data_IF_173315656994
#
_entry.id   IF_173315656994
#
_cell.length_a   1.000
_cell.length_b   1.000
_cell.length_c   1.000
_cell.angle_alpha   90.00
_cell.angle_beta   90.00
_cell.angle_gamma   90.00
#
_symmetry.space_group_name_H-M   'P 1'
#
loop_
_entity.id
_entity.type
_entity.pdbx_description
1 polymer ?
2 non-polymer ?
#
# COMPACT_ATOMS: atom_id res chain seq x y z
N UNK A 3 -7.02 -9.35 -1.75
CA UNK A 3 -7.54 -10.16 -0.64
C UNK A 3 -8.92 -9.66 -0.28
N UNK A 4 -9.92 -10.54 -0.36
CA UNK A 4 -11.27 -10.11 0.04
C UNK A 4 -11.65 -10.83 1.32
N UNK A 5 -11.89 -10.07 2.38
CA UNK A 5 -12.42 -10.71 3.61
C UNK A 5 -13.91 -10.47 3.46
N UNK A 6 -14.31 -10.05 2.27
CA UNK A 6 -15.72 -9.70 2.09
C UNK A 6 -16.50 -10.88 2.61
N UNK A 7 -17.37 -10.66 3.60
CA UNK A 7 -18.06 -11.75 4.20
C UNK A 7 -19.23 -12.24 3.36
N UNK A 8 -19.59 -13.50 3.50
CA UNK A 8 -20.79 -14.01 2.83
C UNK A 8 -21.93 -13.60 3.73
N UNK A 9 -21.65 -13.55 5.03
CA UNK A 9 -22.63 -13.16 6.01
C UNK A 9 -21.97 -12.79 7.33
N UNK A 10 -22.62 -11.85 8.04
CA UNK A 10 -22.19 -11.32 9.31
C UNK A 10 -23.33 -11.34 10.33
N UNK A 11 -22.96 -11.42 11.61
CA UNK A 11 -23.90 -11.48 12.74
C UNK A 11 -24.05 -10.14 13.51
N UNK A 12 -25.27 -9.56 13.48
CA UNK A 12 -25.63 -8.31 14.23
C UNK A 12 -26.57 -8.65 15.41
N UNK A 13 -26.80 -9.93 15.68
CA UNK A 13 -27.51 -10.45 16.88
C UNK A 13 -27.08 -11.91 17.12
N UNK A 14 -27.44 -12.50 18.27
CA UNK A 14 -27.13 -13.95 18.54
C UNK A 14 -28.36 -14.73 19.03
N UNK A 15 -28.12 -15.98 19.44
CA UNK A 15 -29.17 -16.80 19.97
C UNK A 15 -29.38 -16.43 21.46
N UNK A 16 -30.67 -16.43 21.87
CA UNK A 16 -31.16 -16.02 23.22
C UNK A 16 -31.09 -17.17 24.23
N UNK A 17 -31.31 -18.40 23.75
CA UNK A 17 -31.35 -19.60 24.57
C UNK A 17 -30.72 -20.76 23.77
N UNK A 18 -30.03 -21.66 24.50
CA UNK A 18 -29.24 -22.81 23.97
C UNK A 18 -30.10 -23.66 23.02
N UNK A 19 -29.60 -23.81 21.79
CA UNK A 19 -30.21 -24.64 20.79
C UNK A 19 -29.99 -26.10 21.18
N UNK A 20 -30.99 -26.98 20.95
CA UNK A 20 -30.79 -28.42 21.12
C UNK A 20 -29.69 -28.95 20.19
N UNK A 21 -28.64 -29.52 20.79
CA UNK A 21 -27.40 -29.88 20.11
C UNK A 21 -27.70 -30.70 18.85
N UNK A 22 -28.69 -31.59 18.92
CA UNK A 22 -28.96 -32.53 17.84
C UNK A 22 -29.64 -31.84 16.64
N UNK A 23 -30.00 -30.54 16.75
CA UNK A 23 -30.63 -29.86 15.64
C UNK A 23 -29.57 -29.10 14.82
N UNK A 24 -28.33 -29.13 15.29
CA UNK A 24 -27.25 -28.44 14.62
C UNK A 24 -26.41 -29.42 13.81
N UNK A 25 -26.36 -29.20 12.50
CA UNK A 25 -25.57 -30.00 11.55
C UNK A 25 -24.08 -29.56 11.56
N UNK A 26 -23.81 -28.25 11.45
CA UNK A 26 -22.50 -27.73 11.15
C UNK A 26 -22.39 -26.27 11.60
N UNK A 27 -21.20 -25.68 11.50
CA UNK A 27 -21.00 -24.32 11.91
C UNK A 27 -19.93 -23.68 11.02
N UNK A 28 -19.85 -22.35 11.04
CA UNK A 28 -18.65 -21.67 10.60
C UNK A 28 -18.43 -20.46 11.49
N UNK A 29 -17.17 -20.01 11.57
CA UNK A 29 -16.81 -18.81 12.25
C UNK A 29 -16.79 -17.70 11.19
N UNK A 30 -17.39 -16.53 11.51
CA UNK A 30 -17.53 -15.41 10.59
C UNK A 30 -16.22 -14.64 10.43
N UNK A 31 -16.12 -13.98 9.26
CA UNK A 31 -14.94 -13.23 8.82
C UNK A 31 -14.61 -12.12 9.83
N UNK A 32 -13.33 -11.90 10.05
CA UNK A 32 -12.87 -10.71 10.76
C UNK A 32 -13.33 -9.42 10.07
N UNK A 33 -13.71 -9.44 8.78
CA UNK A 33 -14.23 -8.21 8.16
C UNK A 33 -15.53 -7.80 8.87
N UNK A 34 -16.25 -8.77 9.47
CA UNK A 34 -17.50 -8.49 10.23
C UNK A 34 -17.26 -7.57 11.45
N UNK A 35 -18.28 -6.71 11.70
CA UNK A 35 -18.41 -5.85 12.91
C UNK A 35 -18.17 -6.65 14.20
N UNK A 36 -18.80 -7.82 14.32
CA UNK A 36 -18.81 -8.57 15.56
C UNK A 36 -18.29 -9.99 15.38
N UNK A 37 -17.61 -10.58 16.40
CA UNK A 37 -17.17 -11.97 16.38
C UNK A 37 -18.46 -12.82 16.38
N UNK A 38 -18.46 -13.94 15.65
CA UNK A 38 -19.68 -14.71 15.48
C UNK A 38 -19.43 -16.15 15.08
N UNK A 39 -20.47 -16.96 15.30
CA UNK A 39 -20.59 -18.33 14.85
C UNK A 39 -21.94 -18.45 14.14
N UNK A 40 -21.93 -18.94 12.91
CA UNK A 40 -23.15 -19.29 12.28
C UNK A 40 -23.30 -20.82 12.37
N UNK A 41 -24.44 -21.26 12.92
CA UNK A 41 -24.86 -22.67 12.99
C UNK A 41 -25.81 -22.92 11.79
N UNK A 42 -25.55 -24.04 11.11
CA UNK A 42 -26.40 -24.61 10.09
C UNK A 42 -27.22 -25.69 10.77
N UNK A 43 -28.50 -25.79 10.44
CA UNK A 43 -29.39 -26.71 11.15
C UNK A 43 -29.68 -27.96 10.33
N UNK A 44 -30.55 -28.81 10.86
CA UNK A 44 -31.06 -29.96 10.13
C UNK A 44 -32.27 -29.54 9.28
N UNK A 45 -32.53 -28.23 9.20
CA UNK A 45 -33.23 -27.57 8.08
C UNK A 45 -32.19 -26.78 7.27
N UNK A 46 -32.56 -26.32 6.07
CA UNK A 46 -31.60 -25.62 5.21
C UNK A 46 -31.05 -24.37 5.90
N UNK A 47 -31.84 -23.78 6.80
CA UNK A 47 -31.63 -22.40 7.31
C UNK A 47 -30.36 -22.31 8.17
N UNK A 48 -29.93 -21.08 8.47
CA UNK A 48 -28.73 -20.81 9.31
C UNK A 48 -28.97 -19.64 10.28
N UNK A 49 -28.23 -19.64 11.40
CA UNK A 49 -28.50 -18.73 12.54
C UNK A 49 -27.20 -18.34 13.26
N UNK A 50 -27.29 -17.23 14.02
CA UNK A 50 -26.16 -16.56 14.63
C UNK A 50 -26.03 -16.92 16.11
N UNK A 51 -24.77 -17.02 16.60
CA UNK A 51 -24.42 -17.49 17.95
C UNK A 51 -23.12 -16.86 18.46
N UNK A 52 -23.09 -16.55 19.77
CA UNK A 52 -22.04 -15.85 20.46
C UNK A 52 -20.97 -16.85 20.88
N UNK A 53 -19.72 -16.71 20.39
CA UNK A 53 -18.62 -17.64 20.70
C UNK A 53 -18.06 -17.57 22.13
N UNK A 54 -18.59 -16.62 22.93
CA UNK A 54 -18.23 -16.41 24.32
C UNK A 54 -18.75 -17.56 25.19
N UNK A 55 -19.98 -17.99 24.92
CA UNK A 55 -20.73 -18.82 25.84
C UNK A 55 -20.21 -20.25 25.79
N UNK A 56 -20.20 -20.91 26.95
CA UNK A 56 -19.76 -22.29 27.12
C UNK A 56 -20.55 -23.22 26.20
N UNK A 57 -21.85 -23.00 26.05
CA UNK A 57 -22.63 -23.90 25.21
C UNK A 57 -22.13 -23.82 23.77
N UNK A 58 -21.90 -22.61 23.28
CA UNK A 58 -21.41 -22.44 21.90
C UNK A 58 -20.01 -23.07 21.77
N UNK A 59 -19.10 -22.76 22.71
CA UNK A 59 -17.72 -23.26 22.71
C UNK A 59 -17.71 -24.78 22.81
N UNK A 60 -18.63 -25.33 23.61
CA UNK A 60 -18.69 -26.76 23.79
C UNK A 60 -19.28 -27.40 22.53
N UNK A 61 -20.28 -26.77 21.92
CA UNK A 61 -20.91 -27.30 20.72
C UNK A 61 -19.90 -27.38 19.58
N UNK A 62 -19.11 -26.31 19.46
CA UNK A 62 -18.11 -26.19 18.44
C UNK A 62 -17.03 -27.27 18.70
N UNK A 63 -16.54 -27.36 19.94
CA UNK A 63 -15.57 -28.42 20.35
C UNK A 63 -16.05 -29.80 19.90
N UNK A 64 -17.31 -30.10 20.21
CA UNK A 64 -17.92 -31.38 19.86
C UNK A 64 -17.96 -31.49 18.33
N UNK A 65 -18.37 -30.43 17.63
CA UNK A 65 -18.52 -30.49 16.16
C UNK A 65 -17.18 -30.74 15.46
N UNK A 66 -16.10 -30.18 16.02
CA UNK A 66 -14.73 -30.37 15.50
C UNK A 66 -14.22 -31.79 15.78
N UNK A 67 -14.50 -32.31 16.98
CA UNK A 67 -14.13 -33.68 17.38
C UNK A 67 -14.90 -34.70 16.53
N UNK A 68 -16.15 -34.40 16.18
CA UNK A 68 -16.99 -35.22 15.27
C UNK A 68 -16.37 -35.28 13.87
N UNK A 69 -16.12 -34.09 13.29
CA UNK A 69 -15.62 -33.93 11.92
C UNK A 69 -14.41 -32.99 11.92
N UNK A 100 -34.95 -34.05 14.12
CA UNK A 100 -36.16 -33.46 14.72
C UNK A 100 -36.42 -32.04 14.18
N UNK A 101 -37.70 -31.67 14.01
CA UNK A 101 -38.09 -30.37 13.34
C UNK A 101 -38.64 -29.39 14.38
N UNK A 102 -37.99 -28.23 14.47
CA UNK A 102 -38.30 -27.16 15.41
C UNK A 102 -38.44 -25.84 14.66
N UNK A 103 -39.23 -24.92 15.20
CA UNK A 103 -39.21 -23.53 14.77
C UNK A 103 -38.42 -22.76 15.83
N UNK A 104 -37.14 -22.50 15.52
CA UNK A 104 -36.17 -21.88 16.46
C UNK A 104 -36.12 -20.35 16.26
N UNK A 105 -36.97 -19.80 15.37
CA UNK A 105 -37.06 -18.37 15.12
C UNK A 105 -37.47 -17.64 16.41
N UNK A 106 -38.14 -18.36 17.32
CA UNK A 106 -38.63 -17.78 18.56
C UNK A 106 -37.46 -17.20 19.37
N UNK A 107 -36.24 -17.76 19.20
CA UNK A 107 -35.05 -17.28 19.96
C UNK A 107 -33.74 -17.14 19.13
N UNK A 108 -33.77 -17.41 17.82
CA UNK A 108 -32.57 -17.28 16.97
C UNK A 108 -32.88 -16.37 15.77
N UNK A 109 -31.80 -15.92 15.14
CA UNK A 109 -31.81 -14.88 14.12
C UNK A 109 -31.08 -15.38 12.83
N UNK A 110 -31.59 -14.99 11.65
CA UNK A 110 -30.86 -15.18 10.36
C UNK A 110 -29.77 -14.12 10.17
N UNK A 111 -28.53 -14.52 9.80
CA UNK A 111 -27.47 -13.57 9.50
C UNK A 111 -27.78 -12.60 8.36
N UNK A 112 -27.07 -11.46 8.36
CA UNK A 112 -27.02 -10.55 7.21
C UNK A 112 -26.33 -11.21 6.00
N UNK A 113 -27.11 -11.45 4.92
CA UNK A 113 -26.60 -12.11 3.73
C UNK A 113 -26.07 -11.07 2.74
N UNK A 114 -24.85 -11.28 2.25
CA UNK A 114 -24.15 -10.32 1.39
C UNK A 114 -24.23 -10.79 -0.06
N UNK A 115 -25.47 -10.78 -0.54
CA UNK A 115 -25.93 -11.25 -1.84
C UNK A 115 -25.48 -10.28 -2.94
N UNK A 116 -25.72 -8.99 -2.66
CA UNK A 116 -25.53 -7.89 -3.61
C UNK A 116 -24.02 -7.65 -3.81
N UNK A 117 -23.29 -7.69 -2.70
CA UNK A 117 -21.86 -7.45 -2.69
C UNK A 117 -21.21 -8.47 -3.65
N UNK A 118 -21.37 -9.76 -3.36
CA UNK A 118 -20.74 -10.91 -4.08
C UNK A 118 -21.19 -10.91 -5.56
N UNK A 119 -22.47 -10.64 -5.81
CA UNK A 119 -23.06 -10.66 -7.18
C UNK A 119 -22.39 -9.58 -8.07
N UNK A 120 -22.09 -8.41 -7.49
CA UNK A 120 -21.43 -7.32 -8.23
C UNK A 120 -19.97 -7.70 -8.53
N UNK A 121 -19.29 -8.32 -7.55
CA UNK A 121 -17.87 -8.70 -7.64
C UNK A 121 -17.68 -9.67 -8.81
N UNK A 122 -18.50 -10.72 -8.83
CA UNK A 122 -18.39 -11.85 -9.78
C UNK A 122 -18.64 -11.40 -11.23
N UNK A 123 -19.40 -10.32 -11.39
CA UNK A 123 -19.87 -9.86 -12.70
C UNK A 123 -18.81 -8.97 -13.37
N UNK A 124 -18.20 -8.06 -12.60
CA UNK A 124 -17.44 -6.95 -13.17
C UNK A 124 -15.92 -7.15 -13.08
N UNK A 125 -15.42 -7.70 -11.95
CA UNK A 125 -13.98 -7.70 -11.64
C UNK A 125 -13.20 -8.74 -12.45
N UNK A 126 -13.68 -9.99 -12.68
CA UNK A 126 -12.93 -10.92 -13.52
C UNK A 126 -12.34 -10.30 -14.80
N UNK A 127 -13.10 -9.61 -15.69
CA UNK A 127 -12.51 -9.09 -16.93
C UNK A 127 -11.50 -7.94 -16.74
N UNK A 128 -11.68 -7.17 -15.67
CA UNK A 128 -10.71 -6.16 -15.25
C UNK A 128 -9.38 -6.80 -14.84
N UNK A 129 -9.43 -7.80 -13.93
CA UNK A 129 -8.23 -8.39 -13.39
C UNK A 129 -7.47 -9.06 -14.52
N UNK A 130 -8.21 -9.65 -15.48
CA UNK A 130 -7.65 -10.23 -16.73
C UNK A 130 -6.77 -9.18 -17.37
N UNK A 131 -7.42 -8.05 -17.66
CA UNK A 131 -6.83 -6.92 -18.33
C UNK A 131 -5.53 -6.47 -17.61
N UNK A 132 -5.59 -6.21 -16.30
CA UNK A 132 -4.46 -5.60 -15.59
C UNK A 132 -3.37 -6.66 -15.36
N UNK A 133 -3.76 -7.91 -15.33
CA UNK A 133 -2.76 -8.95 -15.17
C UNK A 133 -1.86 -9.04 -16.40
N UNK A 134 -2.45 -8.86 -17.57
CA UNK A 134 -1.75 -8.95 -18.82
C UNK A 134 -0.79 -7.76 -18.96
N UNK A 135 -1.36 -6.56 -18.88
CA UNK A 135 -0.60 -5.34 -19.04
C UNK A 135 0.47 -5.24 -17.95
N UNK A 136 0.09 -5.54 -16.71
CA UNK A 136 0.95 -5.43 -15.55
C UNK A 136 2.18 -6.30 -15.68
N UNK A 137 1.99 -7.59 -16.02
CA UNK A 137 3.09 -8.57 -15.99
C UNK A 137 4.15 -8.20 -17.03
N UNK A 138 3.68 -7.92 -18.25
CA UNK A 138 4.50 -7.43 -19.35
C UNK A 138 5.22 -6.13 -18.93
N UNK A 139 4.43 -5.09 -18.59
CA UNK A 139 4.97 -3.86 -18.05
C UNK A 139 6.16 -4.10 -17.11
N UNK A 140 5.98 -4.94 -16.09
CA UNK A 140 6.92 -4.91 -14.99
C UNK A 140 8.10 -5.84 -15.24
N UNK A 141 7.91 -6.87 -16.07
CA UNK A 141 9.08 -7.63 -16.55
C UNK A 141 9.97 -6.74 -17.45
N UNK A 142 9.39 -5.89 -18.32
CA UNK A 142 10.17 -5.00 -19.21
C UNK A 142 11.02 -4.04 -18.36
N UNK A 143 10.39 -3.38 -17.39
CA UNK A 143 11.08 -2.45 -16.46
C UNK A 143 12.25 -3.20 -15.80
N UNK A 144 11.99 -4.37 -15.27
CA UNK A 144 13.01 -5.11 -14.58
C UNK A 144 14.17 -5.43 -15.51
N UNK A 145 13.86 -5.89 -16.73
CA UNK A 145 14.90 -6.31 -17.69
C UNK A 145 15.75 -5.09 -18.09
N UNK A 146 15.08 -3.96 -18.33
CA UNK A 146 15.76 -2.76 -18.68
C UNK A 146 16.63 -2.30 -17.51
N UNK A 147 16.10 -2.21 -16.29
CA UNK A 147 16.88 -1.77 -15.15
C UNK A 147 18.14 -2.64 -14.96
N UNK A 148 18.12 -3.90 -15.39
CA UNK A 148 19.28 -4.82 -15.20
C UNK A 148 20.22 -4.77 -16.41
N UNK A 149 19.67 -4.59 -17.63
CA UNK A 149 20.42 -4.71 -18.91
C UNK A 149 20.86 -3.35 -19.47
N UNK A 150 20.01 -2.32 -19.42
CA UNK A 150 20.39 -1.02 -20.00
C UNK A 150 20.92 -0.07 -18.92
N UNK A 151 20.15 0.20 -17.86
CA UNK A 151 20.52 1.22 -16.84
C UNK A 151 21.49 0.66 -15.78
N UNK A 152 21.69 -0.66 -15.76
CA UNK A 152 22.86 -1.40 -15.20
C UNK A 152 23.00 -1.31 -13.67
N UNK A 153 21.96 -0.87 -12.94
CA UNK A 153 21.98 -0.85 -11.46
C UNK A 153 23.27 -0.18 -10.93
N UNK A 154 23.39 1.13 -11.20
CA UNK A 154 24.58 1.90 -10.87
C UNK A 154 24.56 2.36 -9.41
N UNK A 155 23.37 2.62 -8.84
CA UNK A 155 23.22 3.30 -7.53
C UNK A 155 22.03 2.75 -6.73
N UNK A 156 21.88 3.23 -5.49
CA UNK A 156 20.73 2.93 -4.60
C UNK A 156 19.38 3.21 -5.30
N UNK A 157 19.27 4.30 -6.07
CA UNK A 157 18.01 4.66 -6.72
C UNK A 157 17.57 3.54 -7.67
N UNK A 158 18.53 3.03 -8.45
CA UNK A 158 18.23 1.97 -9.39
C UNK A 158 17.75 0.71 -8.64
N UNK A 159 18.40 0.39 -7.52
CA UNK A 159 18.09 -0.74 -6.67
C UNK A 159 16.63 -0.66 -6.19
N UNK A 160 16.23 0.52 -5.68
CA UNK A 160 14.86 0.69 -5.15
C UNK A 160 13.87 0.51 -6.31
N UNK A 161 14.14 1.11 -7.50
CA UNK A 161 13.24 1.00 -8.66
C UNK A 161 13.03 -0.47 -9.00
N UNK A 162 14.14 -1.23 -8.92
CA UNK A 162 14.10 -2.64 -9.17
C UNK A 162 13.22 -3.31 -8.11
N UNK A 163 13.48 -3.04 -6.83
CA UNK A 163 12.68 -3.71 -5.77
C UNK A 163 11.20 -3.30 -5.85
N UNK A 164 10.91 -2.09 -6.37
CA UNK A 164 9.54 -1.65 -6.56
C UNK A 164 8.89 -2.53 -7.63
N UNK A 165 9.59 -2.69 -8.74
CA UNK A 165 9.04 -3.50 -9.81
C UNK A 165 8.83 -4.95 -9.33
N UNK A 166 9.69 -5.45 -8.43
CA UNK A 166 9.59 -6.84 -7.91
C UNK A 166 8.40 -6.95 -6.94
N UNK A 167 8.22 -5.93 -6.08
CA UNK A 167 7.02 -5.85 -5.23
C UNK A 167 5.77 -5.89 -6.11
N UNK A 168 5.77 -5.17 -7.25
CA UNK A 168 4.59 -5.04 -8.17
C UNK A 168 4.30 -6.44 -8.77
N UNK A 169 5.37 -7.17 -9.13
CA UNK A 169 5.19 -8.50 -9.70
C UNK A 169 4.60 -9.45 -8.65
N UNK A 170 5.13 -9.44 -7.42
CA UNK A 170 4.61 -10.33 -6.32
C UNK A 170 3.11 -10.15 -6.06
N UNK A 171 2.63 -8.91 -6.16
CA UNK A 171 1.22 -8.58 -6.09
C UNK A 171 0.47 -9.18 -7.29
N UNK A 172 1.03 -9.00 -8.50
CA UNK A 172 0.45 -9.54 -9.77
C UNK A 172 0.30 -11.05 -9.75
N UNK A 173 1.28 -11.75 -9.17
CA UNK A 173 1.25 -13.21 -9.15
C UNK A 173 -0.08 -13.67 -8.56
N UNK A 174 -0.67 -12.83 -7.68
CA UNK A 174 -1.79 -13.28 -6.89
C UNK A 174 -3.11 -13.00 -7.57
N UNK A 175 -3.10 -12.09 -8.56
CA UNK A 175 -4.32 -11.51 -9.17
C UNK A 175 -5.23 -12.53 -9.85
N UNK A 176 -4.68 -13.45 -10.66
CA UNK A 176 -5.52 -14.51 -11.24
C UNK A 176 -6.32 -15.32 -10.21
N UNK A 177 -5.74 -15.57 -9.02
CA UNK A 177 -6.41 -16.28 -7.90
C UNK A 177 -7.57 -15.45 -7.33
N UNK A 178 -7.30 -14.16 -7.17
CA UNK A 178 -8.32 -13.31 -6.58
C UNK A 178 -9.52 -13.26 -7.55
N UNK A 179 -9.26 -13.07 -8.85
CA UNK A 179 -10.33 -12.95 -9.89
C UNK A 179 -11.25 -14.18 -9.91
N UNK A 180 -10.62 -15.36 -9.86
CA UNK A 180 -11.34 -16.59 -9.74
C UNK A 180 -12.13 -16.58 -8.43
N UNK A 181 -11.45 -16.23 -7.33
CA UNK A 181 -12.11 -16.29 -6.04
C UNK A 181 -13.40 -15.48 -6.14
N UNK A 182 -13.30 -14.29 -6.75
CA UNK A 182 -14.44 -13.37 -6.93
C UNK A 182 -15.55 -13.96 -7.80
N UNK A 183 -15.16 -14.54 -8.93
CA UNK A 183 -16.12 -15.14 -9.86
C UNK A 183 -16.81 -16.35 -9.19
N UNK A 184 -16.04 -17.21 -8.51
CA UNK A 184 -16.53 -18.48 -7.97
C UNK A 184 -16.34 -18.54 -6.45
N UNK A 185 -15.34 -19.30 -5.98
CA UNK A 185 -15.12 -19.48 -4.56
C UNK A 185 -13.66 -19.87 -4.36
N UNK A 186 -13.19 -19.86 -3.11
CA UNK A 186 -11.81 -20.25 -2.86
C UNK A 186 -11.71 -21.72 -3.11
N UNK A 187 -10.88 -22.18 -4.05
CA UNK A 187 -10.77 -23.67 -4.18
C UNK A 187 -9.30 -24.14 -4.24
N UNK A 188 -8.38 -23.34 -3.67
CA UNK A 188 -6.96 -23.58 -3.72
C UNK A 188 -6.47 -24.19 -2.37
N UNK A 189 -7.37 -24.31 -1.38
CA UNK A 189 -6.96 -24.89 -0.10
C UNK A 189 -6.30 -23.89 0.87
N UNK A 190 -6.04 -24.38 2.11
CA UNK A 190 -5.48 -23.62 3.24
C UNK A 190 -4.04 -23.13 3.01
N UNK A 191 -3.09 -23.99 2.71
CA UNK A 191 -1.70 -23.51 2.49
C UNK A 191 -1.71 -22.35 1.47
N UNK A 192 -2.42 -22.52 0.33
CA UNK A 192 -2.46 -21.52 -0.73
C UNK A 192 -3.07 -20.21 -0.20
N UNK A 193 -4.15 -20.34 0.58
CA UNK A 193 -4.76 -19.18 1.23
C UNK A 193 -3.67 -18.39 1.98
N UNK A 194 -2.91 -19.08 2.87
CA UNK A 194 -1.92 -18.48 3.76
C UNK A 194 -0.74 -17.90 2.98
N UNK A 195 -0.23 -18.64 1.99
CA UNK A 195 0.91 -18.11 1.23
C UNK A 195 0.47 -17.01 0.25
N UNK A 196 -0.73 -17.09 -0.37
CA UNK A 196 -1.09 -16.03 -1.32
C UNK A 196 -1.36 -14.74 -0.57
N UNK A 197 -2.09 -14.88 0.55
CA UNK A 197 -2.31 -13.77 1.48
C UNK A 197 -0.96 -13.18 1.88
N UNK A 198 0.01 -14.03 2.26
CA UNK A 198 1.33 -13.55 2.55
C UNK A 198 1.95 -12.72 1.42
N UNK A 199 1.87 -13.21 0.19
CA UNK A 199 2.52 -12.56 -0.98
C UNK A 199 1.79 -11.26 -1.32
N UNK A 200 0.47 -11.28 -1.25
CA UNK A 200 -0.23 -10.06 -1.45
C UNK A 200 0.31 -8.96 -0.52
N UNK A 201 0.31 -9.23 0.79
CA UNK A 201 0.58 -8.14 1.72
C UNK A 201 2.06 -7.83 1.75
N UNK A 202 2.90 -8.84 1.55
CA UNK A 202 4.29 -8.53 1.55
C UNK A 202 4.57 -7.54 0.45
N UNK A 203 4.00 -7.83 -0.74
CA UNK A 203 3.97 -6.97 -1.96
C UNK A 203 3.40 -5.58 -1.72
N UNK A 204 2.29 -5.52 -0.97
CA UNK A 204 1.64 -4.25 -0.64
C UNK A 204 2.59 -3.37 0.18
N UNK A 205 3.04 -3.90 1.32
CA UNK A 205 3.83 -3.18 2.33
C UNK A 205 5.20 -2.80 1.78
N UNK A 206 5.82 -3.74 1.09
CA UNK A 206 7.10 -3.43 0.52
C UNK A 206 6.93 -2.39 -0.61
N UNK A 207 5.81 -2.44 -1.35
CA UNK A 207 5.64 -1.48 -2.45
C UNK A 207 5.60 -0.06 -1.93
N UNK A 208 4.87 0.11 -0.81
CA UNK A 208 4.74 1.38 -0.14
C UNK A 208 6.14 1.81 0.31
N UNK A 209 6.82 0.93 1.06
CA UNK A 209 8.12 1.27 1.65
C UNK A 209 9.14 1.72 0.58
N UNK A 210 9.16 1.05 -0.57
CA UNK A 210 10.09 1.47 -1.63
C UNK A 210 9.64 2.80 -2.30
N UNK A 211 8.34 3.10 -2.36
CA UNK A 211 8.05 4.38 -2.96
C UNK A 211 8.59 5.43 -1.99
N UNK A 212 8.34 5.21 -0.71
CA UNK A 212 8.89 6.10 0.34
C UNK A 212 10.43 6.19 0.25
N UNK A 213 11.14 5.06 0.19
CA UNK A 213 12.61 5.12 0.03
C UNK A 213 13.03 5.93 -1.20
N UNK A 214 12.38 5.73 -2.35
CA UNK A 214 12.71 6.51 -3.55
C UNK A 214 12.49 8.00 -3.31
N UNK A 215 11.43 8.34 -2.62
CA UNK A 215 11.25 9.77 -2.37
C UNK A 215 12.39 10.31 -1.47
N UNK A 216 12.69 9.59 -0.36
CA UNK A 216 13.70 10.00 0.68
C UNK A 216 15.09 10.09 0.04
N UNK A 217 15.47 9.05 -0.70
CA UNK A 217 16.67 9.06 -1.52
C UNK A 217 16.71 10.40 -2.29
N UNK A 218 15.72 10.74 -3.12
CA UNK A 218 15.86 11.92 -3.97
C UNK A 218 15.96 13.17 -3.10
N UNK A 219 15.28 13.17 -1.96
CA UNK A 219 15.38 14.30 -0.99
C UNK A 219 16.85 14.48 -0.52
N UNK A 220 17.53 13.41 -0.11
CA UNK A 220 18.92 13.54 0.34
C UNK A 220 19.85 14.00 -0.79
N UNK A 221 19.65 13.46 -1.99
CA UNK A 221 20.46 13.79 -3.15
C UNK A 221 20.41 15.30 -3.41
N UNK A 222 19.26 15.92 -3.15
CA UNK A 222 19.00 17.30 -3.55
C UNK A 222 19.29 18.25 -2.39
N UNK A 223 19.06 17.80 -1.16
CA UNK A 223 19.11 18.68 -0.04
C UNK A 223 20.38 18.34 0.73
N UNK A 224 20.34 17.23 1.49
CA UNK A 224 21.43 16.82 2.37
C UNK A 224 22.50 16.03 1.57
N UNK A 225 23.14 16.67 0.57
CA UNK A 225 24.32 16.12 -0.17
C UNK A 225 25.42 15.67 0.81
N UNK A 226 25.36 16.24 2.03
CA UNK A 226 26.09 15.89 3.29
C UNK A 226 26.23 14.36 3.41
N UNK A 227 25.09 13.68 3.51
CA UNK A 227 24.99 12.25 3.85
C UNK A 227 24.71 11.40 2.60
N UNK A 228 24.34 12.08 1.51
CA UNK A 228 23.89 11.48 0.26
C UNK A 228 25.03 10.72 -0.43
N UNK A 229 26.27 11.07 -0.13
CA UNK A 229 27.41 10.44 -0.79
C UNK A 229 27.66 9.04 -0.20
N UNK A 230 27.23 8.79 1.05
CA UNK A 230 27.25 7.45 1.63
C UNK A 230 26.00 6.65 1.28
N UNK A 231 24.85 7.34 1.32
CA UNK A 231 23.51 6.78 1.15
C UNK A 231 23.23 6.33 -0.30
N UNK A 232 23.86 6.98 -1.28
CA UNK A 232 23.59 6.72 -2.70
C UNK A 232 24.34 5.49 -3.19
N UNK A 233 25.16 4.84 -2.35
CA UNK A 233 25.95 3.69 -2.83
C UNK A 233 25.05 2.47 -2.98
N UNK A 234 25.48 1.57 -3.87
CA UNK A 234 24.81 0.30 -4.19
C UNK A 234 24.75 -0.55 -2.91
N UNK A 235 25.83 -0.57 -2.10
CA UNK A 235 25.89 -1.45 -0.94
C UNK A 235 24.85 -0.98 0.05
N UNK A 236 24.76 0.35 0.19
CA UNK A 236 23.82 0.95 1.13
C UNK A 236 22.41 0.49 0.73
N UNK A 237 22.09 0.61 -0.57
CA UNK A 237 20.80 0.25 -1.16
C UNK A 237 20.36 -1.17 -0.84
N UNK A 238 21.29 -2.11 -1.02
CA UNK A 238 21.08 -3.52 -0.75
C UNK A 238 20.88 -3.77 0.74
N UNK A 239 21.66 -3.12 1.60
CA UNK A 239 21.51 -3.36 3.03
C UNK A 239 20.11 -2.90 3.46
N UNK A 240 19.69 -1.74 2.96
CA UNK A 240 18.36 -1.16 3.26
C UNK A 240 17.22 -1.89 2.51
N UNK A 241 17.46 -2.45 1.32
CA UNK A 241 16.45 -3.35 0.72
C UNK A 241 16.19 -4.58 1.63
N UNK A 242 17.26 -5.30 2.04
CA UNK A 242 17.16 -6.55 2.86
C UNK A 242 16.39 -6.31 4.19
N UNK A 243 16.77 -5.26 4.91
CA UNK A 243 16.03 -4.86 6.14
C UNK A 243 14.53 -4.66 5.83
N UNK A 244 14.26 -4.00 4.68
CA UNK A 244 12.94 -3.53 4.27
C UNK A 244 12.03 -4.72 3.99
N UNK A 245 12.47 -5.61 3.09
CA UNK A 245 11.74 -6.85 2.93
C UNK A 245 11.39 -7.46 4.31
N UNK A 246 12.37 -7.58 5.23
CA UNK A 246 12.21 -8.27 6.53
C UNK A 246 11.09 -7.55 7.30
N UNK A 247 11.15 -6.23 7.33
CA UNK A 247 10.10 -5.50 8.02
C UNK A 247 8.74 -5.75 7.36
N UNK A 248 8.72 -5.84 6.02
CA UNK A 248 7.47 -6.13 5.24
C UNK A 248 6.88 -7.51 5.60
N UNK A 249 7.76 -8.47 5.92
CA UNK A 249 7.36 -9.77 6.50
C UNK A 249 6.73 -9.55 7.88
N UNK A 250 7.46 -8.89 8.78
CA UNK A 250 6.92 -8.66 10.13
C UNK A 250 5.54 -8.01 9.98
N UNK A 251 5.47 -6.98 9.14
CA UNK A 251 4.22 -6.31 8.97
C UNK A 251 3.15 -7.32 8.54
N UNK A 252 3.52 -8.34 7.76
CA UNK A 252 2.59 -9.25 7.15
C UNK A 252 2.31 -10.48 8.05
N UNK A 253 3.22 -10.79 8.99
CA UNK A 253 3.04 -11.98 9.91
C UNK A 253 1.60 -12.10 10.43
N UNK A 254 1.03 -11.12 11.15
CA UNK A 254 -0.30 -11.32 11.72
C UNK A 254 -1.31 -11.71 10.63
N UNK A 255 -1.24 -11.07 9.45
CA UNK A 255 -2.12 -11.35 8.30
C UNK A 255 -2.06 -12.83 7.89
N UNK A 256 -0.87 -13.43 7.99
CA UNK A 256 -0.67 -14.83 7.62
C UNK A 256 -1.13 -15.76 8.75
N UNK A 257 -0.79 -15.39 9.99
CA UNK A 257 -1.08 -16.24 11.16
C UNK A 257 -2.60 -16.43 11.27
N UNK A 258 -3.40 -15.38 11.05
CA UNK A 258 -4.81 -15.37 11.37
C UNK A 258 -5.64 -15.74 10.16
N UNK A 259 -4.99 -16.04 9.04
CA UNK A 259 -5.75 -16.32 7.79
C UNK A 259 -5.77 -17.83 7.56
N UNK A 260 -6.92 -18.29 7.05
CA UNK A 260 -7.11 -19.66 6.69
C UNK A 260 -8.35 -19.73 5.77
N UNK A 261 -8.48 -20.87 5.09
CA UNK A 261 -9.64 -21.19 4.30
C UNK A 261 -10.61 -21.98 5.19
N UNK A 262 -11.88 -22.05 4.79
CA UNK A 262 -12.95 -22.54 5.68
C UNK A 262 -14.19 -22.80 4.83
N UNK A 263 -14.88 -23.92 5.09
CA UNK A 263 -16.17 -24.23 4.46
C UNK A 263 -17.26 -23.41 5.19
N UNK A 264 -18.07 -22.70 4.40
CA UNK A 264 -19.15 -21.89 4.85
C UNK A 264 -20.39 -22.32 4.05
N UNK A 265 -21.09 -23.37 4.52
CA UNK A 265 -22.35 -23.83 3.87
C UNK A 265 -22.13 -24.20 2.40
N UNK A 266 -21.19 -25.14 2.23
CA UNK A 266 -20.78 -25.68 0.91
C UNK A 266 -20.26 -24.60 -0.07
N UNK A 267 -19.81 -23.43 0.42
CA UNK A 267 -18.92 -22.53 -0.34
C UNK A 267 -17.68 -22.29 0.49
N UNK A 268 -16.51 -22.31 -0.17
CA UNK A 268 -15.26 -22.11 0.53
C UNK A 268 -14.81 -20.63 0.44
N UNK A 269 -14.24 -20.14 1.54
CA UNK A 269 -13.68 -18.79 1.63
C UNK A 269 -12.20 -18.84 2.03
N UNK A 270 -11.52 -17.72 1.77
CA UNK A 270 -10.17 -17.39 2.22
C UNK A 270 -10.28 -16.00 2.86
N UNK A 271 -10.18 -15.97 4.21
CA UNK A 271 -10.35 -14.73 5.04
C UNK A 271 -9.64 -14.85 6.41
N UNK A 272 -9.55 -13.75 7.16
CA UNK A 272 -8.91 -13.81 8.50
C UNK A 272 -9.99 -13.96 9.59
N UNK A 273 -9.55 -14.52 10.71
CA UNK A 273 -10.37 -14.85 11.86
C UNK A 273 -9.56 -14.56 13.13
N UNK A 274 -10.07 -13.60 13.93
CA UNK A 274 -9.41 -13.18 15.16
C UNK A 274 -10.08 -13.79 16.39
N UNK A 275 -9.28 -14.21 17.42
CA UNK A 275 -9.79 -14.63 18.74
C UNK A 275 -10.77 -13.64 19.36
N UNK A 276 -11.91 -14.14 19.85
CA UNK A 276 -13.04 -13.26 20.15
C UNK A 276 -12.68 -12.37 21.35
N UNK A 277 -11.67 -12.78 22.13
CA UNK A 277 -11.21 -12.01 23.29
C UNK A 277 -10.35 -10.80 22.89
N UNK A 278 -9.81 -10.75 21.67
CA UNK A 278 -8.92 -9.65 21.23
C UNK A 278 -9.41 -9.07 19.88
N UNK A 279 -10.67 -9.35 19.54
CA UNK A 279 -11.19 -9.13 18.19
C UNK A 279 -11.01 -7.68 17.76
N UNK A 280 -11.54 -6.74 18.54
CA UNK A 280 -11.46 -5.32 18.20
C UNK A 280 -9.99 -4.84 18.18
N UNK A 281 -9.17 -5.40 19.07
CA UNK A 281 -7.76 -5.06 19.18
C UNK A 281 -7.12 -5.29 17.81
N UNK A 282 -7.26 -6.51 17.32
CA UNK A 282 -6.73 -6.93 16.03
C UNK A 282 -7.36 -6.13 14.88
N UNK A 283 -8.68 -5.98 14.88
CA UNK A 283 -9.28 -5.26 13.81
C UNK A 283 -8.66 -3.87 13.76
N UNK A 284 -8.62 -3.19 14.90
CA UNK A 284 -8.16 -1.80 14.89
C UNK A 284 -6.69 -1.82 14.41
N UNK A 285 -5.92 -2.75 14.99
CA UNK A 285 -4.50 -2.83 14.81
C UNK A 285 -4.15 -2.96 13.32
N UNK A 286 -4.68 -4.01 12.67
CA UNK A 286 -4.42 -4.32 11.30
C UNK A 286 -4.91 -3.20 10.36
N UNK A 287 -6.06 -2.57 10.66
CA UNK A 287 -6.59 -1.52 9.81
C UNK A 287 -5.70 -0.27 9.82
N UNK A 288 -5.23 0.08 11.02
CA UNK A 288 -4.42 1.30 11.20
C UNK A 288 -2.98 1.09 10.78
N UNK A 289 -2.50 -0.15 10.94
CA UNK A 289 -1.26 -0.54 10.31
C UNK A 289 -1.31 -0.05 8.85
N UNK A 290 -2.43 -0.33 8.15
CA UNK A 290 -2.58 -0.05 6.69
C UNK A 290 -2.82 1.45 6.48
N UNK A 291 -3.69 2.05 7.26
CA UNK A 291 -3.88 3.47 7.05
C UNK A 291 -2.59 4.25 7.38
N UNK A 292 -1.95 3.90 8.48
CA UNK A 292 -0.84 4.71 8.89
C UNK A 292 0.33 4.55 7.92
N UNK A 293 0.61 3.29 7.50
CA UNK A 293 1.78 2.99 6.67
C UNK A 293 1.50 3.40 5.23
N UNK A 294 0.23 3.37 4.83
CA UNK A 294 -0.14 3.46 3.42
C UNK A 294 -0.58 4.87 3.04
N UNK A 295 -1.11 5.62 4.00
CA UNK A 295 -1.65 6.94 3.68
C UNK A 295 -0.86 7.97 4.48
N UNK A 296 -1.00 7.91 5.80
CA UNK A 296 -0.47 8.94 6.64
C UNK A 296 1.03 9.10 6.39
N UNK A 297 1.79 8.03 6.66
CA UNK A 297 3.25 8.07 6.60
C UNK A 297 3.72 8.66 5.25
N UNK A 298 3.39 8.04 4.08
CA UNK A 298 3.83 8.58 2.78
C UNK A 298 3.30 9.98 2.44
N UNK A 299 2.19 10.37 3.04
CA UNK A 299 1.77 11.70 2.82
C UNK A 299 2.73 12.68 3.52
N UNK A 300 3.14 12.39 4.77
CA UNK A 300 4.13 13.21 5.52
C UNK A 300 5.43 13.31 4.73
N UNK A 301 5.92 12.16 4.29
CA UNK A 301 7.14 12.12 3.53
C UNK A 301 7.02 13.04 2.31
N UNK A 302 6.03 12.81 1.46
CA UNK A 302 5.81 13.58 0.19
C UNK A 302 5.75 15.10 0.42
N UNK A 303 4.81 15.53 1.23
CA UNK A 303 4.75 16.92 1.59
C UNK A 303 6.15 17.42 1.96
N UNK A 304 6.76 16.83 3.02
CA UNK A 304 8.03 17.29 3.63
C UNK A 304 9.14 17.34 2.57
N UNK A 305 9.35 16.22 1.89
CA UNK A 305 10.39 16.08 0.88
C UNK A 305 10.18 17.05 -0.30
N UNK A 306 8.94 17.29 -0.75
CA UNK A 306 8.76 18.12 -1.95
C UNK A 306 8.62 19.60 -1.60
N UNK A 307 8.32 19.89 -0.32
CA UNK A 307 8.52 21.22 0.25
C UNK A 307 10.01 21.52 0.23
N UNK A 308 10.79 20.59 0.81
CA UNK A 308 12.27 20.68 0.87
C UNK A 308 12.92 20.87 -0.50
N UNK A 309 12.63 19.94 -1.40
CA UNK A 309 13.14 19.99 -2.75
C UNK A 309 12.81 21.33 -3.40
N UNK A 310 11.63 21.89 -3.16
CA UNK A 310 11.30 23.15 -3.87
C UNK A 310 12.17 24.26 -3.32
N UNK A 311 12.37 24.27 -2.00
CA UNK A 311 13.14 25.38 -1.36
C UNK A 311 14.57 25.39 -1.88
N UNK A 312 15.19 24.22 -1.96
CA UNK A 312 16.59 24.14 -2.43
C UNK A 312 16.65 24.59 -3.88
N UNK A 313 15.68 24.15 -4.69
CA UNK A 313 15.68 24.50 -6.13
C UNK A 313 15.49 26.00 -6.29
N UNK A 314 14.68 26.61 -5.44
CA UNK A 314 14.37 28.05 -5.65
C UNK A 314 15.42 28.92 -4.97
N UNK A 315 16.35 28.32 -4.23
CA UNK A 315 17.31 29.12 -3.43
C UNK A 315 18.23 29.96 -4.30
N UNK A 316 18.61 31.15 -3.82
CA UNK A 316 19.54 32.04 -4.55
C UNK A 316 20.91 31.37 -4.59
N UNK A 317 21.68 31.59 -5.65
CA UNK A 317 22.95 30.83 -5.82
C UNK A 317 24.19 31.58 -5.31
N UNK A 318 25.13 30.84 -4.72
CA UNK A 318 26.41 31.43 -4.23
C UNK A 318 27.42 31.54 -5.38
N UNK A 319 28.44 32.40 -5.23
CA UNK A 319 29.49 32.55 -6.27
C UNK A 319 30.85 32.64 -5.56
N UNK A 320 31.95 32.44 -6.29
CA UNK A 320 33.31 32.46 -5.75
C UNK A 320 34.19 33.40 -6.58
N UNK A 321 35.11 34.09 -5.92
CA UNK A 321 36.08 34.96 -6.61
C UNK A 321 37.24 34.10 -7.12
N UNK A 322 37.36 34.05 -8.46
CA UNK A 322 38.36 33.29 -9.21
C UNK A 322 39.78 33.39 -8.61
N UNK A 323 40.23 34.60 -8.25
CA UNK A 323 41.64 34.81 -7.85
C UNK A 323 41.81 34.65 -6.33
N UNK A 324 40.72 34.89 -5.62
CA UNK A 324 40.69 35.27 -4.23
C UNK A 324 40.35 34.06 -3.36
N UNK A 325 39.33 33.30 -3.79
CA UNK A 325 38.77 32.16 -3.09
C UNK A 325 37.58 32.54 -2.23
N UNK A 326 37.28 33.85 -2.18
CA UNK A 326 36.21 34.38 -1.38
C UNK A 326 34.85 33.98 -1.96
N UNK A 327 33.92 33.58 -1.07
CA UNK A 327 32.57 33.08 -1.44
C UNK A 327 31.53 34.16 -1.12
N UNK A 328 30.79 34.55 -2.15
CA UNK A 328 29.68 35.49 -2.01
C UNK A 328 28.46 34.69 -1.55
N UNK A 329 27.91 35.11 -0.42
CA UNK A 329 26.76 34.48 0.17
C UNK A 329 25.55 35.38 -0.03
N UNK A 330 24.56 35.00 -0.90
CA UNK A 330 23.48 35.91 -1.31
C UNK A 330 22.47 36.27 -0.21
N UNK A 331 22.47 35.49 0.87
CA UNK A 331 21.67 35.79 2.03
C UNK A 331 22.44 36.77 2.94
N UNK A 332 23.78 36.63 2.99
CA UNK A 332 24.66 37.57 3.72
C UNK A 332 25.10 38.67 2.74
N UNK A 334 26.62 42.16 1.84
CA UNK A 334 27.73 42.91 2.44
C UNK A 334 27.15 44.09 3.21
N UNK A 335 27.33 44.15 4.55
CA UNK A 335 26.83 45.28 5.34
C UNK A 335 27.74 46.51 5.19
N UNK A 336 28.85 46.34 4.46
CA UNK A 336 29.90 47.35 4.31
C UNK A 336 29.88 47.94 2.89
N UNK A 337 29.54 47.12 1.90
CA UNK A 337 29.43 47.54 0.50
C UNK A 337 27.95 47.88 0.22
N UNK A 338 27.64 48.30 -1.01
CA UNK A 338 26.25 48.61 -1.40
C UNK A 338 25.44 47.38 -1.83
N UNK A 339 25.30 46.38 -0.93
CA UNK A 339 24.74 45.03 -1.28
C UNK A 339 23.51 44.70 -0.40
N UNK A 340 22.37 44.47 -1.07
CA UNK A 340 21.06 44.10 -0.49
C UNK A 340 21.03 42.60 -0.16
N UNK A 341 20.98 42.21 1.13
CA UNK A 341 20.98 40.80 1.55
C UNK A 341 19.89 39.88 0.96
N UNK A 342 18.82 40.49 0.41
CA UNK A 342 17.70 39.79 -0.18
C UNK A 342 17.87 39.49 -1.67
N UNK A 343 19.04 39.78 -2.25
CA UNK A 343 19.24 39.70 -3.71
C UNK A 343 20.48 38.88 -4.03
N UNK A 344 20.47 38.25 -5.21
CA UNK A 344 21.54 37.39 -5.64
C UNK A 344 22.55 38.25 -6.39
N UNK A 345 23.42 37.56 -7.14
CA UNK A 345 24.55 38.10 -7.89
C UNK A 345 24.11 38.89 -9.15
N UNK A 346 22.97 38.52 -9.74
CA UNK A 346 22.47 39.07 -11.04
C UNK A 346 21.87 40.48 -10.88
N UNK A 347 21.63 40.90 -9.62
CA UNK A 347 21.07 42.22 -9.27
C UNK A 347 22.16 43.22 -8.86
N UNK A 348 23.29 42.72 -8.36
CA UNK A 348 24.44 43.56 -7.96
C UNK A 348 24.99 44.24 -9.21
N UNK A 349 25.12 45.59 -9.22
CA UNK A 349 25.69 46.33 -10.35
C UNK A 349 27.13 45.89 -10.72
N UNK A 350 27.50 46.01 -12.00
CA UNK A 350 28.79 45.47 -12.54
C UNK A 350 30.00 46.15 -11.90
N UNK A 351 29.74 47.25 -11.18
CA UNK A 351 30.72 48.09 -10.46
C UNK A 351 31.27 47.43 -9.19
N UNK A 352 30.62 46.35 -8.75
CA UNK A 352 30.89 45.68 -7.47
C UNK A 352 32.29 45.03 -7.52
N UNK A 353 32.99 45.08 -6.38
CA UNK A 353 34.36 44.59 -6.27
C UNK A 353 34.46 43.60 -5.09
N UNK A 354 35.16 42.48 -5.33
CA UNK A 354 35.43 41.44 -4.31
C UNK A 354 35.93 42.12 -3.02
N UNK A 355 35.24 41.97 -1.88
CA UNK A 355 35.65 42.62 -0.65
C UNK A 355 37.00 42.13 -0.12
N UNK A 356 37.26 40.83 -0.22
CA UNK A 356 38.48 40.31 0.34
C UNK A 356 39.68 40.82 -0.47
N UNK A 357 39.65 40.67 -1.81
CA UNK A 357 40.84 40.88 -2.67
C UNK A 357 40.79 42.20 -3.44
N UNK A 358 39.66 42.54 -4.08
CA UNK A 358 39.49 43.83 -4.77
C UNK A 358 39.28 43.72 -6.28
N UNK A 359 38.99 42.54 -6.81
CA UNK A 359 38.69 42.41 -8.24
C UNK A 359 37.21 42.64 -8.47
N UNK A 360 36.85 43.00 -9.70
CA UNK A 360 35.47 43.29 -10.10
C UNK A 360 34.64 42.03 -10.26
N UNK A 361 33.31 42.21 -10.32
CA UNK A 361 32.28 41.16 -10.39
C UNK A 361 32.59 40.09 -11.46
N UNK A 362 33.22 40.53 -12.56
CA UNK A 362 33.56 39.69 -13.72
C UNK A 362 34.28 38.40 -13.31
N UNK A 363 35.10 38.45 -12.25
CA UNK A 363 35.98 37.36 -11.84
C UNK A 363 35.23 36.35 -10.95
N UNK A 364 33.88 36.35 -10.99
CA UNK A 364 33.07 35.37 -10.21
C UNK A 364 32.40 34.34 -11.13
N UNK A 365 32.36 33.09 -10.64
CA UNK A 365 31.67 31.96 -11.29
C UNK A 365 30.68 31.36 -10.27
N UNK A 366 29.85 30.42 -10.75
CA UNK A 366 28.70 29.94 -10.01
C UNK A 366 29.08 28.86 -8.97
N UNK A 367 30.30 28.91 -8.42
CA UNK A 367 30.76 28.05 -7.27
C UNK A 367 30.63 26.54 -7.57
N UNK A 368 30.72 26.13 -8.85
CA UNK A 368 30.72 24.70 -9.28
C UNK A 368 29.60 23.87 -8.60
N UNK A 369 28.36 24.34 -8.60
CA UNK A 369 27.32 23.50 -7.94
C UNK A 369 26.24 23.08 -8.93
N UNK A 370 26.13 21.78 -9.21
CA UNK A 370 25.17 21.27 -10.22
C UNK A 370 24.53 19.99 -9.70
N UNK A 371 23.25 19.78 -9.97
CA UNK A 371 22.58 18.61 -9.41
C UNK A 371 22.67 17.43 -10.41
N UNK A 372 23.91 17.00 -10.67
CA UNK A 372 24.22 15.74 -11.38
C UNK A 372 23.70 14.56 -10.54
N UNK A 373 23.89 14.63 -9.20
CA UNK A 373 23.41 13.60 -8.21
C UNK A 373 21.89 13.39 -8.31
N UNK A 374 21.20 14.50 -8.67
CA UNK A 374 19.73 14.73 -8.90
C UNK A 374 19.26 14.24 -10.28
N UNK A 375 19.32 12.90 -10.47
CA UNK A 375 19.03 12.13 -11.72
C UNK A 375 17.52 12.03 -12.00
N UNK A 376 16.65 11.67 -11.03
CA UNK A 376 15.27 11.23 -11.38
C UNK A 376 14.15 11.78 -10.47
N UNK A 377 14.17 13.07 -10.16
CA UNK A 377 13.28 13.65 -9.16
C UNK A 377 11.81 13.63 -9.66
N UNK A 378 11.60 14.08 -10.90
CA UNK A 378 10.25 14.32 -11.48
C UNK A 378 9.48 12.99 -11.65
N UNK A 379 10.20 11.93 -12.07
CA UNK A 379 9.66 10.56 -12.19
C UNK A 379 9.12 10.12 -10.80
N UNK A 380 9.95 10.16 -9.76
CA UNK A 380 9.53 9.69 -8.41
C UNK A 380 8.26 10.45 -7.94
N UNK A 381 8.22 11.79 -8.13
CA UNK A 381 7.06 12.63 -7.75
C UNK A 381 5.81 12.20 -8.54
N UNK A 382 5.93 11.98 -9.85
CA UNK A 382 4.81 11.38 -10.58
C UNK A 382 4.33 10.09 -9.87
N UNK A 383 5.25 9.11 -9.69
CA UNK A 383 4.95 7.77 -9.12
C UNK A 383 4.27 7.86 -7.75
N UNK A 384 4.83 8.71 -6.88
CA UNK A 384 4.25 9.07 -5.59
C UNK A 384 2.82 9.62 -5.73
N UNK A 385 2.57 10.53 -6.69
CA UNK A 385 1.24 11.17 -6.82
C UNK A 385 0.24 10.13 -7.31
N UNK A 386 0.66 9.37 -8.31
CA UNK A 386 -0.25 8.41 -8.93
C UNK A 386 -0.62 7.33 -7.90
N UNK A 387 0.35 6.88 -7.06
CA UNK A 387 0.06 5.96 -5.95
C UNK A 387 -1.15 6.48 -5.15
N UNK A 388 -1.17 7.79 -4.82
CA UNK A 388 -2.24 8.34 -3.96
C UNK A 388 -3.56 8.29 -4.73
N UNK A 389 -3.48 8.69 -6.00
CA UNK A 389 -4.65 8.82 -6.85
C UNK A 389 -5.45 7.52 -6.79
N UNK A 390 -4.77 6.40 -6.97
CA UNK A 390 -5.41 5.08 -7.00
C UNK A 390 -5.70 4.48 -5.61
N UNK A 391 -4.84 4.73 -4.59
CA UNK A 391 -5.02 4.06 -3.22
C UNK A 391 -5.70 4.96 -2.16
N UNK A 392 -5.91 6.25 -2.42
CA UNK A 392 -6.49 7.05 -1.35
C UNK A 392 -7.93 6.61 -1.09
N UNK A 393 -8.76 6.38 -2.12
CA UNK A 393 -10.14 6.01 -1.85
C UNK A 393 -10.24 4.78 -0.95
N UNK A 394 -9.35 3.80 -1.17
CA UNK A 394 -9.32 2.65 -0.29
C UNK A 394 -9.00 3.10 1.16
N UNK A 395 -7.87 3.77 1.40
CA UNK A 395 -7.44 4.08 2.80
C UNK A 395 -8.55 4.85 3.53
N UNK A 396 -9.33 5.66 2.78
CA UNK A 396 -10.44 6.50 3.27
C UNK A 396 -11.60 5.59 3.68
N UNK A 397 -11.97 4.68 2.79
CA UNK A 397 -13.03 3.74 3.08
C UNK A 397 -12.68 2.91 4.34
N UNK A 398 -11.39 2.56 4.55
CA UNK A 398 -10.91 1.80 5.77
C UNK A 398 -11.11 2.61 7.05
N UNK A 399 -10.85 3.92 6.99
CA UNK A 399 -11.11 4.82 8.11
C UNK A 399 -12.61 4.92 8.43
N UNK A 400 -13.44 4.84 7.38
CA UNK A 400 -14.92 4.83 7.49
C UNK A 400 -15.33 3.56 8.22
N UNK A 401 -14.69 2.46 7.86
CA UNK A 401 -14.87 1.13 8.48
C UNK A 401 -14.30 1.09 9.90
N UNK A 402 -13.23 1.83 10.16
CA UNK A 402 -12.71 1.90 11.51
C UNK A 402 -13.76 2.58 12.41
N UNK A 403 -14.44 3.59 11.88
CA UNK A 403 -15.35 4.39 12.69
C UNK A 403 -16.79 3.99 12.34
N UNK A 404 -16.96 2.75 11.88
CA UNK A 404 -18.27 2.14 11.61
C UNK A 404 -19.24 2.42 12.78
N UNK A 405 -18.79 2.13 14.01
CA UNK A 405 -19.55 2.25 15.28
C UNK A 405 -20.06 3.68 15.47
N UNK A 406 -19.16 4.66 15.34
CA UNK A 406 -19.48 6.08 15.46
C UNK A 406 -20.60 6.46 14.47
N UNK A 407 -20.54 6.05 13.20
CA UNK A 407 -21.51 6.50 12.18
C UNK A 407 -22.78 5.66 12.15
N UNK A 408 -22.94 4.74 13.10
CA UNK A 408 -24.08 3.81 13.15
C UNK A 408 -24.19 2.97 11.88
N UNK A 409 -23.03 2.65 11.30
CA UNK A 409 -22.92 1.81 10.10
C UNK A 409 -22.91 0.33 10.48
N UNK A 410 -22.93 0.05 11.80
CA UNK A 410 -22.91 -1.30 12.39
C UNK A 410 -24.32 -1.90 12.32
N UNK A 411 -24.78 -2.23 11.11
CA UNK A 411 -26.07 -2.89 10.85
C UNK A 411 -26.04 -3.48 9.44
N UNK A 412 -26.95 -4.41 9.13
CA UNK A 412 -26.93 -5.12 7.83
C UNK A 412 -26.89 -4.16 6.63
N UNK A 413 -27.87 -3.24 6.52
CA UNK A 413 -28.03 -2.45 5.30
C UNK A 413 -26.82 -1.54 5.02
N UNK A 414 -26.30 -0.90 6.06
CA UNK A 414 -25.12 -0.07 5.91
C UNK A 414 -23.94 -0.92 5.46
N UNK A 415 -23.70 -2.04 6.15
CA UNK A 415 -22.46 -2.81 5.90
C UNK A 415 -22.40 -3.31 4.45
N UNK A 416 -23.54 -3.51 3.78
CA UNK A 416 -23.56 -3.96 2.37
C UNK A 416 -23.10 -2.84 1.42
N UNK A 417 -23.53 -1.61 1.68
CA UNK A 417 -23.05 -0.43 0.95
C UNK A 417 -21.56 -0.21 1.20
N UNK A 418 -21.14 -0.37 2.48
CA UNK A 418 -19.76 -0.18 2.94
C UNK A 418 -18.85 -1.24 2.34
N UNK A 419 -19.27 -2.51 2.42
CA UNK A 419 -18.50 -3.59 1.80
C UNK A 419 -18.43 -3.34 0.30
N UNK A 420 -19.51 -2.87 -0.32
CA UNK A 420 -19.49 -2.59 -1.78
C UNK A 420 -18.51 -1.45 -2.12
N UNK A 421 -18.49 -0.40 -1.30
CA UNK A 421 -17.49 0.64 -1.49
C UNK A 421 -16.06 0.04 -1.41
N UNK A 422 -15.82 -0.80 -0.38
CA UNK A 422 -14.51 -1.45 -0.15
C UNK A 422 -14.06 -2.31 -1.34
N UNK A 423 -14.94 -3.15 -1.91
CA UNK A 423 -14.61 -3.91 -3.14
C UNK A 423 -14.27 -2.95 -4.28
N UNK A 424 -15.05 -1.89 -4.47
CA UNK A 424 -14.77 -0.95 -5.55
C UNK A 424 -13.39 -0.31 -5.40
N UNK A 425 -13.18 0.36 -4.26
CA UNK A 425 -11.90 1.07 -3.97
C UNK A 425 -10.67 0.14 -3.97
N UNK A 426 -10.83 -1.11 -3.50
CA UNK A 426 -9.79 -2.14 -3.60
C UNK A 426 -9.45 -2.38 -5.08
N UNK A 427 -10.49 -2.47 -5.95
CA UNK A 427 -10.36 -2.76 -7.40
C UNK A 427 -9.54 -1.67 -8.06
N UNK A 428 -9.94 -0.44 -7.80
CA UNK A 428 -9.16 0.70 -8.23
C UNK A 428 -7.69 0.46 -7.81
N UNK A 429 -7.48 0.20 -6.50
CA UNK A 429 -6.17 0.10 -5.87
C UNK A 429 -5.33 -0.91 -6.59
N UNK A 430 -5.93 -2.07 -6.85
CA UNK A 430 -5.25 -3.20 -7.49
C UNK A 430 -4.83 -2.87 -8.93
N UNK A 431 -5.54 -1.92 -9.55
CA UNK A 431 -5.24 -1.52 -10.90
C UNK A 431 -3.83 -0.92 -10.95
N UNK A 432 -3.49 -0.13 -9.92
CA UNK A 432 -2.23 0.65 -9.87
C UNK A 432 -0.99 -0.21 -10.15
N UNK A 433 -1.02 -1.52 -9.91
CA UNK A 433 0.19 -2.35 -10.09
C UNK A 433 0.58 -2.44 -11.59
N UNK A 434 -0.31 -2.08 -12.52
CA UNK A 434 0.01 -2.08 -13.98
C UNK A 434 0.43 -0.68 -14.47
N UNK A 435 0.42 0.33 -13.58
CA UNK A 435 0.54 1.77 -13.97
C UNK A 435 2.00 2.24 -13.92
N UNK A 436 2.74 1.94 -12.82
CA UNK A 436 4.19 2.30 -12.66
C UNK A 436 4.89 2.18 -14.00
N UNK A 437 4.94 0.99 -14.64
CA UNK A 437 5.67 0.84 -15.91
C UNK A 437 5.14 1.66 -17.11
N UNK A 438 3.89 2.17 -17.04
CA UNK A 438 3.39 3.10 -18.02
C UNK A 438 3.94 4.50 -17.77
N UNK A 439 4.03 4.92 -16.49
CA UNK A 439 4.69 6.18 -16.10
C UNK A 439 6.14 6.19 -16.60
N UNK A 440 6.86 5.07 -16.55
CA UNK A 440 8.26 5.04 -16.96
C UNK A 440 8.39 5.43 -18.45
N UNK A 441 7.27 5.47 -19.19
CA UNK A 441 7.26 5.92 -20.61
C UNK A 441 6.67 7.34 -20.74
N UNK A 442 5.59 7.61 -20.00
CA UNK A 442 4.93 8.94 -19.91
C UNK A 442 6.01 10.00 -19.57
N UNK A 443 6.70 9.88 -18.41
CA UNK A 443 7.60 10.95 -17.91
C UNK A 443 9.07 10.50 -17.88
N UNK A 444 9.36 9.23 -18.16
CA UNK A 444 10.75 8.81 -18.33
C UNK A 444 11.24 9.15 -19.73
N UNK A 445 12.50 8.86 -20.03
CA UNK A 445 13.09 9.10 -21.38
C UNK A 445 13.90 7.87 -21.86
N UNK A 446 14.76 7.35 -20.97
CA UNK A 446 15.72 6.28 -21.27
C UNK A 446 14.98 4.98 -21.57
N UNK A 447 13.75 4.86 -21.06
CA UNK A 447 12.88 3.69 -21.26
C UNK A 447 12.26 3.72 -22.67
N UNK A 448 12.23 4.89 -23.34
CA UNK A 448 11.74 5.05 -24.73
C UNK A 448 12.84 4.76 -25.76
N UNK A 449 14.04 5.29 -25.48
CA UNK A 449 15.20 5.26 -26.37
C UNK A 449 15.73 3.83 -26.53
N UNK A 450 15.53 3.00 -25.50
CA UNK A 450 15.98 1.61 -25.48
C UNK A 450 15.08 0.71 -26.34
N UNK A 451 14.04 1.30 -26.95
CA UNK A 451 13.10 0.60 -27.84
C UNK A 451 13.43 0.89 -29.32
N UNK A 452 14.11 2.02 -29.58
CA UNK A 452 14.58 2.41 -30.92
C UNK A 452 15.78 1.56 -31.33
N UNK A 453 16.38 0.89 -30.34
CA UNK A 453 17.47 -0.09 -30.50
C UNK A 453 17.10 -1.16 -31.54
N UNK A 454 15.82 -1.56 -31.57
CA UNK A 454 15.35 -2.72 -32.35
C UNK A 454 14.64 -2.28 -33.65
N UNK A 455 14.72 -0.99 -33.97
CA UNK A 455 14.17 -0.43 -35.23
C UNK A 455 15.32 0.11 -36.10
N UNK A 456 16.32 0.72 -35.47
CA UNK A 456 17.55 1.10 -36.12
C UNK A 456 18.71 0.34 -35.45
#
# INVERSE_FOLDING_TARGET
SLAADTPTACCFSYCSRQIPQNFIADYFETSSQCSKPGVIFLTKRSRQVCADPSEEWVQKYVSDLELSAGSGSGSGSGSGSGSGSGSGSGSGSDYQVSSPIYDINYYCSEPCQKINVKQIAARLLPPLYSLVFIFGFVGNMLVILILINYKRLKSATDIYLLNLAISDLFFLLTVPFWAHYAAAQWDFGNTMCQLLTGLYFIGFFSGIFFIILLTIDRYLAVVHAVFALKARTVTFGVVTSVITWVVAVFASLPNIIFTRSQKEGLHYTCSSHFPYSQYQFWKNFQTLKIVILGLVLPLLVMVICYSGILKTLLRMKKYTCTVCGYIYNPEDGDPDNGVNPGTDFKDIPDDWVCPLCGVGKDQFEEVEEEKKRHRDVRLIFTIMIVYFLFWAPYNIVLLLNTFQEFFGLNNCSSSNALDQAMQVTEALGMTHCCINPIIYAFVGEEFRNYLLVFFQKHIAKRGRPLEVLFQGPHHHHHHHHHHDYKDDDDK
#
